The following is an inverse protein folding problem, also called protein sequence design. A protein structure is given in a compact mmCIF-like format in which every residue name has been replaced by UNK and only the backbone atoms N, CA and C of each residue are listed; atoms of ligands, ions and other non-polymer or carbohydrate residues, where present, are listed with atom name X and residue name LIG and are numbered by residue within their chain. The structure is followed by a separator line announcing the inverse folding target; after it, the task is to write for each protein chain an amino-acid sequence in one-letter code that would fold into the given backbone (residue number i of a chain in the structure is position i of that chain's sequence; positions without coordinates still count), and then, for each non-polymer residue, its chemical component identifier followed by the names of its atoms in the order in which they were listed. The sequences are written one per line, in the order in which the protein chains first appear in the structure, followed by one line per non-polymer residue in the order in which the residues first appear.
data_IF_651106123787
#
_entry.id   IF_651106123787
#
_cell.length_a   1.000
_cell.length_b   1.000
_cell.length_c   1.000
_cell.angle_alpha   90.00
_cell.angle_beta   90.00
_cell.angle_gamma   90.00
#
_symmetry.space_group_name_H-M   'P 1'
#
loop_
_entity.id
_entity.type
_entity.pdbx_description
1 polymer ?
#
# COMPACT_ATOMS: atom_id res chain seq x y z
N UNK A 1 4.21 -37.94 29.98
CA UNK A 1 2.91 -38.93 29.54
C UNK A 1 1.93 -37.80 30.00
N UNK A 2 0.92 -37.89 29.60
CA UNK A 2 -0.24 -36.75 29.46
C UNK A 2 -0.85 -36.86 30.66
N UNK A 3 -1.98 -35.59 31.42
CA UNK A 3 -2.66 -36.00 31.87
C UNK A 3 -3.97 -35.09 30.88
N UNK A 4 -4.71 -35.61 30.32
CA UNK A 4 -5.95 -35.31 29.67
C UNK A 4 -7.46 -35.26 30.48
N UNK A 5 -7.74 -34.41 31.12
CA UNK A 5 -9.52 -34.49 31.79
C UNK A 5 -10.31 -33.87 30.58
N UNK A 6 -10.61 -34.96 29.77
CA UNK A 6 -11.74 -34.78 28.75
C UNK A 6 -13.08 -35.45 29.19
N UNK A 7 -13.91 -34.63 30.08
CA UNK A 7 -15.76 -34.76 30.36
C UNK A 7 -16.76 -34.72 29.58
N UNK A 8 -17.17 -35.38 28.42
CA UNK A 8 -18.41 -35.50 28.44
C UNK A 8 -18.88 -36.50 27.44
N UNK A 9 -19.38 -37.65 28.36
CA UNK A 9 -19.91 -38.63 28.36
C UNK A 9 -21.68 -38.18 28.41
N UNK A 10 -22.85 -38.25 27.04
CA UNK A 10 -23.66 -38.93 26.72
C UNK A 10 -24.57 -38.68 26.07
N UNK A 11 -25.28 -39.26 24.43
CA UNK A 11 -26.00 -39.44 23.81
C UNK A 11 -27.02 -39.21 24.06
N UNK A 12 -28.08 -38.65 23.13
CA UNK A 12 -29.21 -39.00 22.44
C UNK A 12 -29.23 -38.75 21.34
N UNK A 13 -30.12 -39.68 20.36
CA UNK A 13 -30.26 -39.40 18.97
C UNK A 13 -31.08 -38.72 18.39
N UNK A 14 -31.70 -38.05 17.78
CA UNK A 14 -32.25 -37.33 16.78
C UNK A 14 -32.55 -36.91 15.38
N UNK A 15 -32.93 -38.17 15.53
CA UNK A 15 -32.74 -38.29 13.09
C UNK A 15 -33.82 -37.11 12.88
N UNK A 16 -33.80 -36.19 12.12
CA UNK A 16 -34.30 -35.42 11.14
C UNK A 16 -34.08 -35.44 9.85
N UNK A 17 -34.40 -36.18 8.63
CA UNK A 17 -34.32 -36.04 7.82
C UNK A 17 -35.12 -34.98 7.13
N UNK A 18 -34.30 -33.93 5.91
CA UNK A 18 -34.84 -33.11 5.10
C UNK A 18 -34.17 -32.77 3.91
N UNK A 19 -34.12 -33.01 2.70
CA UNK A 19 -34.03 -33.00 1.53
C UNK A 19 -33.83 -31.80 1.09
N UNK A 20 -32.82 -31.51 0.21
CA UNK A 20 -33.11 -30.58 -0.99
C UNK A 20 -31.44 -30.30 -2.03
N UNK A 21 -31.71 -30.96 -2.97
CA UNK A 21 -30.64 -30.85 -4.31
C UNK A 21 -29.28 -30.09 -4.46
N UNK A 22 -28.56 -30.95 -4.77
CA UNK A 22 -26.96 -30.71 -5.29
C UNK A 22 -27.71 -31.06 -7.32
N UNK A 23 -27.61 -30.14 -7.42
CA UNK A 23 -27.44 -29.82 -8.68
C UNK A 23 -25.88 -29.88 -9.71
N UNK A 24 -25.66 -30.78 -10.45
CA UNK A 24 -24.11 -31.56 -10.61
C UNK A 24 -24.52 -31.30 -12.23
N UNK A 25 -23.84 -30.40 -13.09
CA UNK A 25 -23.60 -30.49 -14.05
C UNK A 25 -22.09 -31.16 -14.78
N UNK A 26 -22.10 -32.20 -15.40
CA UNK A 26 -21.36 -32.98 -15.91
C UNK A 26 -20.97 -32.48 -17.08
N UNK A 27 -19.90 -31.86 -17.31
CA UNK A 27 -19.32 -31.78 -18.56
C UNK A 27 -18.16 -32.82 -18.33
N UNK A 28 -18.36 -33.24 -19.86
CA UNK A 28 -17.61 -34.19 -20.56
C UNK A 28 -16.54 -34.01 -21.23
N UNK A 29 -15.21 -34.60 -20.66
CA UNK A 29 -14.06 -34.58 -21.22
C UNK A 29 -14.04 -35.57 -22.37
N UNK A 30 -13.97 -35.17 -23.54
CA UNK A 30 -13.70 -35.48 -25.07
C UNK A 30 -12.11 -35.23 -25.28
N UNK A 31 -11.04 -35.66 -25.13
CA UNK A 31 -9.87 -36.09 -25.46
C UNK A 31 -9.70 -35.84 -26.78
N UNK A 32 -9.03 -34.59 -27.31
CA UNK A 32 -8.61 -34.24 -28.25
C UNK A 32 -7.22 -33.70 -28.25
N UNK A 33 -5.81 -34.28 -28.20
CA UNK A 33 -4.82 -34.15 -28.82
C UNK A 33 -4.47 -33.54 -30.05
N UNK A 34 -4.38 -31.63 -29.98
CA UNK A 34 -3.91 -31.13 -31.22
C UNK A 34 -2.92 -30.28 -30.86
N UNK A 35 -1.81 -30.51 -31.14
CA UNK A 35 -0.87 -29.94 -31.51
C UNK A 35 -0.87 -28.51 -32.16
N UNK A 36 -1.13 -27.55 -31.20
CA UNK A 36 -1.15 -25.71 -31.85
C UNK A 36 0.27 -25.66 -32.41
N UNK A 37 0.28 -25.65 -34.22
CA UNK A 37 1.88 -25.11 -34.64
C UNK A 37 1.32 -23.81 -34.24
N UNK A 38 2.47 -22.89 -33.75
CA UNK A 38 3.20 -21.55 -33.92
C UNK A 38 2.77 -21.00 -35.32
N UNK A 39 1.39 -20.99 -36.14
CA UNK A 39 1.14 -20.07 -37.18
C UNK A 39 0.89 -18.72 -36.79
N UNK A 40 1.38 -17.97 -37.62
CA UNK A 40 1.35 -16.17 -37.85
C UNK A 40 0.35 -15.97 -37.54
N UNK A 41 -0.42 -15.24 -36.23
CA UNK A 41 -1.44 -14.89 -36.29
C UNK A 41 -1.53 -12.95 -37.06
N UNK A 42 -2.72 -13.14 -37.55
CA UNK A 42 -2.89 -11.41 -38.42
C UNK A 42 -2.58 -10.22 -37.22
N UNK A 43 -1.70 -9.43 -37.17
CA UNK A 43 -2.04 -8.58 -36.66
C UNK A 43 -3.08 -7.88 -36.95
N UNK A 44 -3.65 -7.74 -35.81
CA UNK A 44 -5.17 -6.63 -35.64
C UNK A 44 -5.90 -6.77 -34.14
N UNK A 45 -4.78 -7.26 -33.60
CA UNK A 45 -5.43 -7.23 -31.68
C UNK A 45 -4.53 -5.92 -31.18
N UNK A 46 -5.38 -4.80 -31.02
CA UNK A 46 -4.88 -3.64 -30.16
C UNK A 46 -5.76 -4.04 -28.51
N UNK A 47 -4.64 -5.21 -28.08
CA UNK A 47 -4.79 -5.34 -26.84
C UNK A 47 -4.23 -4.19 -26.16
N UNK A 48 -4.51 -3.82 -24.80
CA UNK A 48 -4.32 -2.86 -23.93
C UNK A 48 -2.89 -3.19 -24.03
N UNK A 49 -1.69 -2.34 -24.24
CA UNK A 49 -0.56 -2.39 -23.48
C UNK A 49 -0.85 -1.78 -22.96
N UNK A 50 0.90 -2.12 -22.00
CA UNK A 50 1.29 -1.60 -20.70
C UNK A 50 1.17 -0.30 -20.58
N UNK A 51 0.96 0.69 -19.61
CA UNK A 51 0.46 2.12 -20.09
C UNK A 51 -0.06 2.72 -20.50
N UNK A 52 -1.20 1.58 -21.53
CA UNK A 52 -1.77 2.17 -23.23
C UNK A 52 -3.32 2.29 -22.64
N UNK A 53 -4.16 3.17 -23.61
CA UNK A 53 -5.58 2.92 -23.22
C UNK A 53 -6.28 1.56 -22.76
N UNK A 54 -6.92 1.38 -21.59
CA UNK A 54 -7.47 -0.24 -21.18
C UNK A 54 -8.64 -0.33 -22.17
N UNK A 55 -8.82 -1.25 -22.69
CA UNK A 55 -9.89 -2.31 -23.24
C UNK A 55 -10.63 -2.33 -21.73
N UNK A 56 -11.71 -1.47 -21.88
CA UNK A 56 -13.33 -1.39 -20.36
C UNK A 56 -14.36 -2.40 -20.96
N UNK A 57 -14.33 -3.13 -21.93
CA UNK A 57 -15.69 -3.99 -22.21
C UNK A 57 -14.90 -5.07 -22.65
N UNK A 58 -13.73 -5.56 -23.00
CA UNK A 58 -13.51 -6.77 -23.30
C UNK A 58 -12.98 -7.42 -22.17
N UNK A 59 -12.44 -9.17 -22.24
CA UNK A 59 -12.63 -10.11 -21.43
C UNK A 59 -11.01 -9.99 -20.34
N UNK A 60 -10.85 -9.34 -20.14
CA UNK A 60 -9.60 -8.93 -19.08
C UNK A 60 -10.16 -7.61 -17.70
N UNK A 61 -10.00 -7.64 -16.93
CA UNK A 61 -10.31 -6.63 -15.89
C UNK A 61 -9.38 -5.57 -15.70
N UNK A 62 -8.36 -5.79 -16.30
CA UNK A 62 -7.55 -4.43 -15.75
C UNK A 62 -7.22 -4.26 -14.03
N UNK A 63 -7.25 -5.21 -13.79
CA UNK A 63 -6.81 -5.42 -12.09
C UNK A 63 -5.89 -6.80 -11.80
N UNK A 64 -4.99 -7.01 -11.18
CA UNK A 64 -4.21 -8.03 -11.07
C UNK A 64 -4.38 -8.19 -9.12
N UNK A 65 -4.35 -9.72 -8.87
CA UNK A 65 -4.70 -10.34 -7.73
C UNK A 65 -3.09 -10.41 -7.36
N UNK A 66 -2.77 -11.03 -5.87
CA UNK A 66 -1.60 -11.48 -5.65
C UNK A 66 -1.70 -12.98 -6.01
N UNK A 67 -0.30 -13.13 -6.23
CA UNK A 67 0.07 -14.68 -6.95
C UNK A 67 -0.24 -15.58 -6.04
N UNK A 68 -1.50 -16.48 -6.30
CA UNK A 68 -1.78 -17.67 -5.06
C UNK A 68 -1.08 -19.00 -5.15
N UNK A 69 -0.75 -19.62 -4.11
CA UNK A 69 0.13 -20.53 -4.16
C UNK A 69 -0.15 -21.92 -5.38
N UNK A 70 0.20 -22.77 -6.13
CA UNK A 70 -0.50 -23.87 -6.95
C UNK A 70 -0.35 -25.12 -6.67
N UNK A 71 -0.98 -26.32 -6.68
CA UNK A 71 -0.92 -27.15 -5.97
C UNK A 71 0.04 -27.91 -6.89
N UNK A 72 0.59 -29.01 -6.70
CA UNK A 72 0.56 -30.24 -7.08
C UNK A 72 -0.16 -31.54 -7.80
N UNK A 73 0.05 -32.33 -8.23
CA UNK A 73 -0.92 -33.82 -8.74
C UNK A 73 -1.63 -34.22 -7.24
N UNK A 74 -0.67 -34.34 -6.45
CA UNK A 74 -1.42 -34.68 -4.77
C UNK A 74 -2.24 -33.98 -4.04
N UNK A 75 -2.72 -32.50 -4.66
CA UNK A 75 -3.21 -31.32 -4.13
C UNK A 75 -2.25 -30.65 -3.16
N UNK A 76 -1.19 -30.93 -2.63
CA UNK A 76 -0.57 -29.61 -1.85
C UNK A 76 0.69 -28.97 -2.46
N UNK A 77 0.30 -27.78 -1.56
CA UNK A 77 1.34 -26.77 -1.90
C UNK A 77 2.42 -26.72 -2.71
N UNK A 78 3.03 -25.97 -3.13
CA UNK A 78 3.92 -26.10 -3.61
C UNK A 78 4.79 -24.55 -3.32
N UNK A 79 5.84 -24.96 -2.37
CA UNK A 79 6.73 -23.24 -2.53
C UNK A 79 7.19 -22.93 -3.38
N UNK A 80 7.44 -21.43 -3.34
CA UNK A 80 7.86 -20.54 -4.28
C UNK A 80 6.54 -20.33 -5.86
N UNK A 81 5.42 -20.71 -5.68
CA UNK A 81 4.85 -20.27 -6.49
C UNK A 81 3.78 -18.99 -6.01
N UNK A 82 3.32 -18.86 -5.36
CA UNK A 82 2.85 -17.89 -4.58
C UNK A 82 2.91 -18.16 -3.30
N UNK A 83 1.66 -16.42 -2.80
CA UNK A 83 2.09 -16.29 -1.59
C UNK A 83 0.84 -17.35 -0.34
N UNK A 84 2.34 -18.39 0.62
CA UNK A 84 1.84 -19.24 1.32
C UNK A 84 1.51 -18.37 2.50
N UNK A 85 -0.07 -19.08 3.13
CA UNK A 85 0.12 -18.39 4.63
C UNK A 85 0.43 -19.01 5.73
N UNK A 86 1.32 -17.98 6.24
CA UNK A 86 1.52 -18.60 7.95
C UNK A 86 2.70 -19.77 7.95
N UNK A 87 3.58 -18.70 6.90
CA UNK A 87 4.83 -19.77 6.61
C UNK A 87 6.03 -18.75 7.14
N UNK A 88 6.07 -17.36 7.67
CA UNK A 88 7.25 -16.71 7.88
C UNK A 88 6.76 -16.47 9.54
N UNK A 89 7.63 -15.82 10.04
CA UNK A 89 7.21 -15.30 11.48
C UNK A 89 7.04 -14.15 11.59
N UNK A 90 6.04 -13.58 12.45
CA UNK A 90 5.81 -12.05 13.03
C UNK A 90 7.40 -10.79 13.27
N UNK A 91 7.48 -9.90 12.38
CA UNK A 91 8.51 -9.52 13.25
C UNK A 91 7.92 -8.49 14.30
N UNK A 92 8.75 -8.73 15.78
CA UNK A 92 9.06 -7.81 16.83
C UNK A 92 9.60 -6.72 16.56
N UNK A 93 9.40 -5.75 17.95
CA UNK A 93 9.90 -4.42 17.94
C UNK A 93 11.52 -4.94 18.68
N UNK A 94 12.56 -4.23 17.98
CA UNK A 94 13.85 -4.67 18.26
C UNK A 94 14.55 -6.00 17.19
N UNK A 95 16.01 -5.55 16.72
CA UNK A 95 16.18 -6.86 16.22
C UNK A 95 16.69 -7.92 16.81
N UNK A 96 16.59 -7.96 18.33
CA UNK A 96 16.60 -9.12 19.39
C UNK A 96 15.20 -9.65 18.88
N UNK A 97 14.21 -9.45 18.56
CA UNK A 97 12.61 -10.11 17.60
C UNK A 97 12.37 -10.41 16.10
N UNK A 98 14.17 -10.28 15.94
CA UNK A 98 13.75 -11.02 13.99
C UNK A 98 12.84 -11.47 13.67
N UNK A 99 11.88 -11.78 12.35
CA UNK A 99 11.43 -12.95 12.31
C UNK A 99 12.50 -13.95 11.53
N UNK A 100 12.23 -14.62 10.49
CA UNK A 100 12.51 -15.75 9.67
C UNK A 100 13.00 -15.27 8.28
N UNK A 101 12.66 -14.15 8.30
CA UNK A 101 13.45 -13.24 7.37
C UNK A 101 14.12 -12.15 7.74
N UNK A 102 14.61 -11.50 8.73
CA UNK A 102 15.57 -11.29 9.60
C UNK A 102 14.73 -9.53 9.79
N UNK A 103 13.62 -9.38 9.12
CA UNK A 103 12.23 -7.96 9.72
C UNK A 103 12.06 -8.14 11.08
N UNK A 104 12.32 -6.97 11.68
CA UNK A 104 12.14 -6.04 12.61
C UNK A 104 11.53 -4.56 12.43
N UNK A 105 10.48 -4.15 13.78
CA UNK A 105 10.33 -3.19 13.88
C UNK A 105 11.71 -2.34 14.52
N UNK A 106 12.29 -1.38 13.84
CA UNK A 106 13.63 -0.71 14.41
C UNK A 106 12.86 0.04 15.55
N UNK A 107 13.65 0.56 16.39
CA UNK A 107 13.32 1.38 17.71
C UNK A 107 14.05 2.28 17.65
N UNK A 108 13.85 3.61 17.31
CA UNK A 108 14.46 5.19 17.70
C UNK A 108 15.42 4.92 18.78
N UNK A 109 16.34 5.98 18.82
CA UNK A 109 16.92 6.14 20.04
C UNK A 109 17.11 7.10 20.06
N UNK A 110 16.41 8.38 21.21
CA UNK A 110 16.56 9.68 21.63
C UNK A 110 18.08 9.99 21.84
N UNK A 111 18.31 11.09 21.22
CA UNK A 111 19.33 12.10 21.34
C UNK A 111 18.83 12.91 22.22
N UNK A 112 19.16 13.14 23.60
CA UNK A 112 18.75 14.08 24.53
C UNK A 112 19.35 14.80 25.08
N UNK A 113 20.76 15.31 24.08
CA UNK A 113 21.94 16.43 24.55
C UNK A 113 21.64 17.64 23.30
N UNK A 114 21.42 17.37 22.29
CA UNK A 114 21.19 18.52 20.96
C UNK A 114 20.32 19.71 21.60
N UNK A 115 18.74 18.73 22.24
CA UNK A 115 18.20 19.59 22.74
C UNK A 115 17.37 19.40 23.92
N UNK A 116 17.96 19.87 25.11
CA UNK A 116 18.35 19.93 26.99
C UNK A 116 16.51 19.42 27.22
N UNK A 117 16.00 18.40 27.78
CA UNK A 117 14.21 18.39 28.08
C UNK A 117 13.82 17.74 26.73
N UNK A 118 14.17 17.64 25.98
CA UNK A 118 13.01 17.05 24.93
C UNK A 118 14.33 15.93 23.97
N UNK A 119 13.49 15.27 23.31
CA UNK A 119 14.29 13.56 22.53
C UNK A 119 13.95 14.18 21.56
N UNK A 120 15.24 14.15 20.57
CA UNK A 120 15.53 14.67 19.03
C UNK A 120 15.68 13.30 17.97
N UNK A 121 15.31 13.29 16.98
CA UNK A 121 15.80 12.59 16.00
C UNK A 121 15.88 13.17 14.58
N UNK A 122 16.87 12.65 14.03
CA UNK A 122 16.68 13.34 12.51
C UNK A 122 16.39 11.85 11.83
N UNK A 123 15.30 11.38 10.72
CA UNK A 123 14.27 10.95 10.26
C UNK A 123 14.93 11.21 8.59
N UNK A 124 15.43 10.26 7.80
CA UNK A 124 15.21 10.49 6.26
C UNK A 124 14.56 9.63 5.82
N UNK A 125 13.39 9.88 4.64
CA UNK A 125 12.87 8.89 3.56
C UNK A 125 13.60 8.48 2.47
N UNK A 126 13.45 7.20 2.98
CA UNK A 126 14.85 6.88 1.82
C UNK A 126 14.12 5.13 0.68
N UNK A 127 14.38 5.18 -0.34
CA UNK A 127 14.00 3.96 -1.39
C UNK A 127 14.79 2.85 -0.94
N UNK A 128 14.53 1.63 -0.91
CA UNK A 128 14.76 -0.04 -0.48
C UNK A 128 14.28 -0.79 -1.09
N UNK A 129 14.76 -2.00 -1.08
CA UNK A 129 14.10 -3.36 -0.82
C UNK A 129 14.13 -3.84 -0.12
N UNK A 130 13.06 -4.92 0.16
CA UNK A 130 12.53 -5.81 1.45
C UNK A 130 11.98 -7.17 1.30
N UNK A 131 12.09 -8.12 1.35
CA UNK A 131 11.33 -9.13 0.77
C UNK A 131 10.35 -9.61 2.18
N UNK A 132 8.77 -9.44 1.74
CA UNK A 132 7.92 -9.35 2.69
C UNK A 132 7.24 -10.48 2.52
N UNK A 133 7.87 -11.40 1.80
CA UNK A 133 7.14 -13.21 1.99
C UNK A 133 8.47 -14.01 1.75
N UNK A 134 8.84 -15.18 2.08
CA UNK A 134 9.85 -16.09 1.02
C UNK A 134 9.75 -16.56 0.18
N UNK A 135 8.27 -16.56 -0.51
CA UNK A 135 7.90 -16.83 -2.13
C UNK A 135 7.78 -15.69 -3.32
N UNK A 136 7.84 -14.74 -2.29
CA UNK A 136 7.86 -13.45 -3.11
C UNK A 136 9.43 -13.03 -3.43
N UNK A 137 9.87 -12.35 -4.13
CA UNK A 137 11.16 -11.30 -4.85
C UNK A 137 11.09 -10.01 -3.68
N UNK A 138 12.07 -9.50 -3.34
CA UNK A 138 12.64 -8.31 -2.53
C UNK A 138 11.32 -7.22 -3.72
N UNK A 139 10.48 -6.60 -2.46
CA UNK A 139 9.54 -5.38 -3.04
C UNK A 139 10.00 -4.17 -2.93
N UNK A 140 9.71 -3.20 -4.16
CA UNK A 140 10.85 -1.86 -3.40
C UNK A 140 9.37 -0.97 -2.87
N UNK A 141 10.28 0.03 -2.02
CA UNK A 141 9.41 0.21 -1.01
C UNK A 141 10.12 1.98 -0.71
N UNK A 142 9.50 2.39 0.19
CA UNK A 142 9.86 3.79 0.53
C UNK A 142 10.09 3.87 2.16
N UNK A 143 10.56 4.42 2.69
CA UNK A 143 10.31 4.11 4.40
C UNK A 143 11.52 5.07 5.30
N UNK A 144 11.23 5.25 5.97
CA UNK A 144 11.96 6.24 7.25
C UNK A 144 12.86 5.56 7.59
N UNK A 145 13.89 6.16 8.01
CA UNK A 145 15.22 5.59 9.14
C UNK A 145 16.03 7.09 9.59
N UNK A 146 16.37 6.51 11.15
CA UNK A 146 17.06 7.39 12.02
C UNK A 146 18.41 7.22 11.52
N UNK A 147 19.14 8.79 11.44
CA UNK A 147 20.38 8.67 10.89
C UNK A 147 21.45 9.66 11.86
N UNK A 148 20.86 10.14 13.21
CA UNK A 148 21.76 10.57 14.14
C UNK A 148 21.48 9.38 15.05
N UNK A 149 22.30 8.25 14.91
CA UNK A 149 22.63 7.39 15.70
C UNK A 149 23.80 6.87 15.01
N UNK A 150 24.43 6.23 16.13
CA UNK A 150 25.35 5.04 15.99
C UNK A 150 24.99 3.39 15.71
N UNK A 151 23.50 3.26 16.17
CA UNK A 151 23.31 1.70 16.30
C UNK A 151 22.73 1.49 15.11
N UNK A 152 23.55 0.37 14.11
CA UNK A 152 23.55 -0.01 12.87
C UNK A 152 22.05 -0.64 12.75
N UNK A 153 21.41 -1.55 13.49
CA UNK A 153 20.12 -1.93 13.59
C UNK A 153 18.88 -0.87 13.59
N UNK A 154 19.13 0.46 13.71
CA UNK A 154 18.25 1.50 13.61
C UNK A 154 18.56 2.55 12.45
N UNK A 155 19.72 2.58 11.88
CA UNK A 155 19.98 3.48 10.25
C UNK A 155 19.94 2.36 9.43
N UNK A 156 19.43 0.61 9.61
CA UNK A 156 18.88 -0.08 8.24
C UNK A 156 17.67 0.38 7.89
N UNK A 157 16.99 0.21 6.53
CA UNK A 157 15.85 0.58 6.49
C UNK A 157 14.96 -0.72 6.61
N UNK A 158 13.90 -0.31 7.26
CA UNK A 158 13.26 -1.43 7.51
C UNK A 158 11.47 -0.91 7.17
N UNK A 159 10.77 -2.37 6.94
CA UNK A 159 9.32 -1.71 7.47
C UNK A 159 8.45 -1.25 8.14
N UNK A 160 8.06 -0.30 8.26
CA UNK A 160 7.75 0.59 9.15
C UNK A 160 8.41 1.43 10.10
N UNK A 161 9.85 1.88 9.62
CA UNK A 161 11.06 2.45 10.35
C UNK A 161 10.75 2.54 11.57
N UNK A 162 11.85 3.35 12.03
CA UNK A 162 12.23 3.31 13.56
C UNK A 162 10.79 3.46 14.94
N UNK A 163 10.34 2.70 15.22
CA UNK A 163 9.08 2.87 16.33
C UNK A 163 9.76 4.40 17.43
N UNK A 164 9.03 5.13 17.20
CA UNK A 164 9.61 6.35 18.70
C UNK A 164 8.42 5.84 19.71
N UNK A 165 9.38 5.84 21.10
CA UNK A 165 8.50 5.24 22.47
C UNK A 165 8.48 6.39 22.88
N UNK A 166 7.92 7.44 23.27
CA UNK A 166 7.81 8.76 23.85
C UNK A 166 7.70 8.81 25.14
N UNK A 167 7.59 9.51 26.05
CA UNK A 167 7.07 10.09 27.71
C UNK A 167 6.13 11.18 27.50
N UNK A 168 4.93 10.81 27.88
CA UNK A 168 4.19 12.29 27.75
C UNK A 168 4.64 13.07 28.88
N UNK A 169 4.47 14.01 28.06
CA UNK A 169 5.23 15.31 28.76
C UNK A 169 6.49 15.96 28.27
N UNK A 170 7.02 14.47 28.17
CA UNK A 170 8.88 15.28 27.35
C UNK A 170 8.68 15.32 26.01
N UNK A 171 8.94 16.55 25.51
CA UNK A 171 8.60 17.07 24.15
C UNK A 171 9.65 16.00 22.87
N UNK A 172 8.96 15.92 22.19
CA UNK A 172 10.31 15.25 20.77
C UNK A 172 10.34 16.13 19.25
N UNK A 173 11.60 16.32 18.81
CA UNK A 173 11.91 17.36 18.26
C UNK A 173 12.12 16.30 17.02
N UNK A 174 11.96 16.21 15.73
CA UNK A 174 12.07 15.67 14.73
C UNK A 174 12.52 16.94 13.43
N UNK A 175 14.37 16.46 12.63
CA UNK A 175 14.12 16.97 11.77
C UNK A 175 13.76 15.78 10.41
N UNK A 176 13.35 15.89 9.77
CA UNK A 176 12.99 15.09 8.31
C UNK A 176 13.39 15.61 7.17
N UNK A 177 14.22 14.67 6.06
CA UNK A 177 14.76 15.22 4.84
C UNK A 177 14.30 13.86 3.79
N UNK A 178 13.85 14.39 2.75
CA UNK A 178 14.14 13.97 1.47
C UNK A 178 14.92 13.31 1.45
N UNK A 179 15.39 11.69 0.95
CA UNK A 179 16.57 11.41 1.23
C UNK A 179 16.02 10.48 -0.23
N UNK A 180 15.18 10.77 -1.38
CA UNK A 180 14.91 9.96 -2.33
C UNK A 180 15.38 9.84 -3.55
N UNK A 181 15.91 9.47 -4.66
CA UNK A 181 16.60 9.92 -5.99
C UNK A 181 16.15 11.11 -6.51
N UNK A 182 16.77 11.50 -7.35
CA UNK A 182 16.54 12.72 -8.41
C UNK A 182 16.09 12.27 -9.28
N UNK A 183 15.18 12.89 -10.54
CA UNK A 183 14.99 13.03 -11.69
C UNK A 183 13.70 11.71 -11.56
N UNK A 184 13.95 10.68 -12.82
CA UNK A 184 13.26 9.61 -12.98
C UNK A 184 13.38 8.32 -11.82
N UNK A 185 14.19 8.70 -11.08
CA UNK A 185 14.54 7.60 -10.12
C UNK A 185 13.41 8.28 -9.02
N UNK A 186 12.92 9.13 -8.52
CA UNK A 186 12.46 9.73 -7.77
C UNK A 186 10.79 10.12 -8.11
N UNK A 187 10.71 9.35 -9.48
CA UNK A 187 9.33 8.99 -9.61
C UNK A 187 8.78 7.71 -8.92
N UNK A 188 7.56 8.29 -8.35
CA UNK A 188 6.58 7.10 -7.69
C UNK A 188 6.61 5.41 -8.45
N UNK A 189 6.94 4.68 -8.02
CA UNK A 189 6.63 3.31 -8.77
C UNK A 189 5.38 3.05 -8.14
N UNK A 190 4.37 3.97 -8.85
CA UNK A 190 2.89 3.14 -8.53
C UNK A 190 1.78 3.77 -9.51
N UNK A 191 1.05 3.87 -9.95
CA UNK A 191 0.22 4.44 -10.61
C UNK A 191 -0.28 6.04 -9.95
N UNK A 192 0.36 7.03 -10.70
CA UNK A 192 -0.14 8.66 -10.28
C UNK A 192 -0.85 8.74 -11.34
N UNK A 193 -2.52 9.26 -10.83
CA UNK A 193 -3.19 9.68 -11.86
C UNK A 193 -3.12 11.25 -12.03
N UNK A 194 -2.56 12.01 -12.72
CA UNK A 194 -2.07 13.22 -12.55
C UNK A 194 -3.27 14.27 -12.81
N UNK A 195 -4.71 13.82 -13.54
CA UNK A 195 -5.76 14.41 -12.94
C UNK A 195 -6.25 14.82 -11.92
N UNK A 196 -5.72 14.00 -10.81
CA UNK A 196 -6.32 14.42 -9.30
C UNK A 196 -5.67 15.56 -8.66
N UNK A 197 -6.24 16.58 -8.32
CA UNK A 197 -5.83 17.71 -7.50
C UNK A 197 -4.52 17.51 -6.90
N UNK A 198 -3.58 17.97 -6.65
CA UNK A 198 -1.69 17.79 -6.11
C UNK A 198 -0.91 16.95 -6.73
N UNK A 199 -1.71 16.12 -7.82
CA UNK A 199 -0.58 14.99 -7.94
C UNK A 199 -0.50 15.02 -9.76
N UNK A 200 -1.07 16.06 -10.46
CA UNK A 200 -0.22 16.42 -11.54
C UNK A 200 -0.39 18.28 -11.67
N UNK A 201 -1.52 18.79 -12.12
CA UNK A 201 -1.39 20.26 -12.25
C UNK A 201 -0.94 21.16 -11.11
N UNK A 202 0.33 21.69 -11.40
CA UNK A 202 1.25 22.21 -10.17
C UNK A 202 0.36 23.72 -9.53
N UNK A 203 1.07 24.47 -8.66
CA UNK A 203 0.46 25.40 -8.01
C UNK A 203 0.50 27.02 -8.89
N UNK A 204 1.72 26.68 -9.89
CA UNK A 204 1.88 28.01 -10.94
C UNK A 204 1.02 28.20 -12.72
N UNK A 205 -0.36 28.08 -11.97
CA UNK A 205 -0.88 27.92 -13.36
C UNK A 205 -1.30 26.92 -14.18
N UNK A 206 -0.52 25.48 -14.03
CA UNK A 206 -0.56 24.44 -14.17
C UNK A 206 0.77 24.53 -15.75
N UNK A 207 1.66 25.44 -15.50
CA UNK A 207 2.93 25.74 -16.12
C UNK A 207 3.88 24.66 -15.95
N UNK A 208 3.48 24.32 -15.14
CA UNK A 208 4.74 22.81 -14.62
C UNK A 208 3.59 21.70 -13.85
N UNK A 209 3.94 20.69 -13.39
CA UNK A 209 3.31 19.77 -12.99
C UNK A 209 3.88 19.36 -11.42
N UNK A 210 3.09 18.87 -10.50
CA UNK A 210 3.77 18.55 -9.21
C UNK A 210 4.74 17.68 -9.21
N UNK A 211 5.73 17.42 -8.42
CA UNK A 211 6.68 16.65 -9.03
C UNK A 211 6.28 15.30 -8.19
N UNK A 212 6.43 13.98 -8.68
CA UNK A 212 5.84 12.53 -7.68
C UNK A 212 6.98 12.40 -6.50
N UNK A 213 8.03 12.93 -6.25
CA UNK A 213 8.92 12.95 -5.30
C UNK A 213 8.86 14.49 -4.31
N UNK A 214 7.22 14.11 -3.03
CA UNK A 214 7.18 14.99 -2.12
C UNK A 214 6.94 13.87 -1.05
N UNK A 215 6.96 14.52 -0.24
CA UNK A 215 6.81 13.88 1.30
C UNK A 215 6.63 15.19 2.38
N UNK A 216 5.64 14.58 3.40
CA UNK A 216 5.96 15.15 4.73
C UNK A 216 5.75 14.64 5.81
N UNK A 217 5.66 14.63 6.83
CA UNK A 217 5.07 13.54 8.00
C UNK A 217 4.29 14.12 8.76
N UNK A 218 3.07 13.39 9.38
CA UNK A 218 2.02 13.59 10.15
C UNK A 218 2.23 12.76 11.25
N UNK A 219 2.41 13.02 12.51
CA UNK A 219 1.89 12.64 13.61
C UNK A 219 0.23 12.06 14.15
N UNK A 220 -0.28 10.74 13.38
CA UNK A 220 -1.85 10.71 13.56
C UNK A 220 -1.83 10.27 15.21
N UNK A 221 -2.56 11.12 15.40
CA UNK A 221 -3.54 11.14 17.03
C UNK A 221 -2.93 11.95 17.87
N UNK A 222 -2.15 12.57 17.65
CA UNK A 222 -1.36 13.60 18.33
C UNK A 222 -1.65 15.18 18.79
N UNK A 223 -2.05 16.05 19.65
CA UNK A 223 -1.86 16.64 20.15
C UNK A 223 -0.44 17.91 19.88
N UNK A 224 -0.44 18.41 18.40
CA UNK A 224 0.39 18.93 17.71
C UNK A 224 0.34 20.75 17.52
N UNK A 225 1.80 21.30 17.46
CA UNK A 225 0.90 22.64 16.87
C UNK A 225 0.53 22.57 15.29
N UNK A 226 0.01 23.52 14.49
CA UNK A 226 -0.06 23.13 13.29
C UNK A 226 0.84 23.18 12.66
N UNK A 227 2.47 23.78 12.53
CA UNK A 227 3.60 23.61 11.89
C UNK A 227 4.09 22.71 11.93
N UNK A 228 3.83 21.66 12.95
CA UNK A 228 4.54 20.29 13.30
C UNK A 228 3.37 19.36 13.38
N UNK A 229 2.02 19.33 12.60
CA UNK A 229 1.04 18.87 12.34
C UNK A 229 0.99 17.49 11.18
N UNK A 230 2.25 18.53 10.10
CA UNK A 230 1.93 17.72 8.50
C UNK A 230 0.83 17.96 7.77
N UNK A 231 0.40 18.83 7.58
CA UNK A 231 -0.80 18.97 6.96
C UNK A 231 -0.64 18.93 5.30
N UNK A 232 -1.86 18.62 4.31
CA UNK A 232 -1.39 18.03 3.35
C UNK A 232 -0.40 19.47 2.05
N UNK A 233 -0.56 20.15 2.51
CA UNK A 233 -0.05 21.50 1.73
C UNK A 233 1.60 21.52 2.80
N UNK A 234 1.89 20.94 3.34
CA UNK A 234 3.63 21.01 4.41
C UNK A 234 4.49 19.85 3.61
N UNK A 235 4.56 19.65 2.28
CA UNK A 235 5.11 18.88 1.47
C UNK A 235 6.29 19.36 1.31
N UNK A 236 7.85 18.89 1.35
CA UNK A 236 8.95 19.04 0.59
C UNK A 236 9.67 18.22 -0.14
N UNK A 237 10.00 18.58 -1.37
CA UNK A 237 10.89 17.64 -2.59
C UNK A 237 12.13 17.73 -1.78
N UNK A 238 12.87 16.91 -2.55
CA UNK A 238 14.25 16.40 -2.11
C UNK A 238 15.03 17.76 -2.36
N UNK A 239 16.21 17.78 -2.23
CA UNK A 239 16.78 18.18 -2.43
C UNK A 239 17.57 18.88 -3.36
N UNK A 240 17.59 20.06 -4.59
CA UNK A 240 18.27 19.97 -5.84
C UNK A 240 16.95 19.38 -6.85
N UNK A 241 15.72 18.95 -6.18
CA UNK A 241 14.87 18.64 -7.09
C UNK A 241 14.64 20.05 -8.58
N UNK A 242 14.21 19.52 -9.71
CA UNK A 242 14.01 20.24 -10.91
C UNK A 242 12.77 20.70 -10.92
N UNK A 243 12.63 21.27 -10.20
CA UNK A 243 10.97 22.17 -9.84
C UNK A 243 11.22 23.44 -9.49
N UNK A 244 10.50 24.17 -9.68
CA UNK A 244 10.01 25.87 -9.53
C UNK A 244 9.68 26.54 -8.30
N UNK A 245 9.33 25.00 -7.69
CA UNK A 245 8.09 24.85 -6.34
C UNK A 245 8.50 24.03 -5.08
N UNK A 246 10.10 24.02 -4.46
CA UNK A 246 10.32 22.77 -3.80
C UNK A 246 9.83 22.17 -2.59
N UNK A 247 9.08 23.12 -2.04
CA UNK A 247 8.09 23.19 -0.50
C UNK A 247 6.79 23.60 -1.03
N UNK A 248 5.57 23.04 -0.21
CA UNK A 248 4.27 23.15 -0.17
C UNK A 248 4.44 24.83 0.76
N UNK A 249 3.14 25.22 0.32
CA UNK A 249 2.76 26.88 0.72
C UNK A 249 2.77 26.90 2.48
N UNK A 250 3.02 25.61 2.94
CA UNK A 250 2.40 25.22 4.66
C UNK A 250 3.94 25.06 5.60
N UNK A 251 4.91 24.65 4.58
CA UNK A 251 6.07 24.18 5.21
C UNK A 251 6.46 25.33 6.16
N UNK A 252 6.52 25.51 7.42
CA UNK A 252 7.45 26.18 8.56
C UNK A 252 7.87 25.60 9.35
N UNK A 253 9.70 25.68 9.22
CA UNK A 253 9.92 25.19 11.01
C UNK A 253 10.01 25.62 11.72
N UNK A 254 10.08 24.33 13.01
CA UNK A 254 10.09 24.95 14.12
C UNK A 254 10.41 26.01 14.59
N UNK A 255 10.42 27.27 15.35
CA UNK A 255 11.43 28.15 15.62
C UNK A 255 12.47 28.21 16.19
N UNK A 256 12.73 27.53 16.88
CA UNK A 256 13.86 27.07 17.88
C UNK A 256 14.82 26.69 17.58
N UNK A 257 14.47 25.67 16.41
CA UNK A 257 15.51 24.29 15.61
C UNK A 257 16.02 25.33 14.83
N UNK A 258 17.76 25.15 13.98
CA UNK A 258 18.10 25.91 13.13
C UNK A 258 17.26 25.66 12.08
N UNK A 259 17.54 26.02 10.96
CA UNK A 259 17.14 25.57 9.06
C UNK A 259 17.79 24.85 8.77
N UNK A 260 16.98 23.71 8.81
CA UNK A 260 17.54 22.49 8.04
C UNK A 260 18.21 22.42 6.84
N UNK A 261 17.59 23.32 5.71
CA UNK A 261 18.43 23.30 4.96
C UNK A 261 17.11 22.78 3.74
N UNK A 262 17.62 23.11 2.23
CA UNK A 262 16.68 22.27 1.33
C UNK A 262 16.55 21.27 1.25
N UNK A 263 15.53 20.61 1.35
CA UNK A 263 15.03 19.22 1.03
C UNK A 263 14.54 18.34 2.83
N UNK A 264 14.57 19.27 3.41
CA UNK A 264 14.35 19.03 5.31
C UNK A 264 13.46 19.88 5.33
N UNK A 265 12.51 19.53 6.42
CA UNK A 265 11.71 20.65 7.29
C UNK A 265 11.92 20.05 8.76
N UNK A 266 11.51 20.58 9.49
CA UNK A 266 11.46 20.37 11.19
C UNK A 266 10.22 19.81 11.94
N UNK A 267 10.20 19.47 13.06
CA UNK A 267 8.83 18.97 13.59
C UNK A 267 8.81 19.02 15.44
N UNK A 268 8.02 19.53 16.10
CA UNK A 268 7.32 19.72 17.25
C UNK A 268 6.49 19.16 18.05
N UNK A 269 6.47 17.80 18.70
CA UNK A 269 5.54 17.13 19.15
C UNK A 269 5.57 17.45 20.71
N UNK A 270 4.36 17.68 20.96
CA UNK A 270 4.14 18.38 22.83
C UNK A 270 4.33 16.95 23.98
N UNK A 271 3.74 16.16 23.28
CA UNK A 271 3.43 14.68 23.79
C UNK A 271 2.35 15.04 24.98
N UNK A 272 1.55 16.33 25.28
CA UNK A 272 1.13 16.27 26.20
C UNK A 272 -0.48 16.16 26.21
N UNK A 273 -0.77 14.73 26.35
CA UNK A 273 -1.58 13.79 26.16
C UNK A 273 -1.63 12.20 26.38
N UNK A 274 -2.80 11.55 27.05
CA UNK A 274 -2.65 10.15 27.36
C UNK A 274 -2.26 9.28 26.79
N UNK A 275 -1.33 8.24 27.48
CA UNK A 275 -0.68 7.44 26.92
C UNK A 275 -1.42 6.27 25.11
N UNK A 276 -1.44 6.20 24.12
CA UNK A 276 -1.48 5.57 23.51
C UNK A 276 -0.46 4.97 22.14
N UNK A 277 -0.84 4.11 21.38
CA UNK A 277 -0.52 3.94 20.22
C UNK A 277 -0.89 4.71 19.43
N UNK A 278 0.49 5.54 18.71
CA UNK A 278 0.05 6.48 17.23
C UNK A 278 1.09 5.91 16.07
N UNK A 279 0.81 6.60 15.05
CA UNK A 279 2.01 6.72 14.02
C UNK A 279 2.13 7.66 13.42
N UNK A 280 3.49 7.93 12.50
CA UNK A 280 3.47 9.06 11.75
C UNK A 280 3.69 8.90 10.19
N UNK A 281 3.30 9.14 9.43
CA UNK A 281 2.99 8.47 8.29
C UNK A 281 2.81 9.91 6.97
N UNK A 282 3.16 9.72 6.13
CA UNK A 282 3.38 10.53 5.09
C UNK A 282 2.00 11.49 4.66
N UNK A 283 1.53 12.56 4.66
CA UNK A 283 0.59 13.47 4.35
C UNK A 283 0.19 14.32 2.72
N UNK A 284 1.41 14.04 2.22
CA UNK A 284 1.52 14.85 1.04
C UNK A 284 0.41 14.81 0.19
N UNK A 285 -0.63 16.19 0.03
CA UNK A 285 -1.49 16.72 -1.04
C UNK A 285 -1.17 16.13 -2.39
N UNK A 286 -2.44 15.16 -2.57
CA UNK A 286 -2.63 14.35 -3.61
C UNK A 286 -1.86 12.85 -4.09
N UNK A 287 -1.14 12.42 -3.31
CA UNK A 287 -0.39 11.35 -3.10
C UNK A 287 -0.17 10.91 -1.43
N UNK A 288 -0.65 11.20 -0.67
CA UNK A 288 -0.79 10.03 0.64
C UNK A 288 -0.92 9.00 0.44
N UNK A 289 -2.17 7.97 -0.30
CA UNK A 289 -2.68 7.12 -0.74
C UNK A 289 -1.54 6.53 -1.03
N UNK A 290 -0.74 6.78 -1.84
CA UNK A 290 0.47 5.95 -2.61
C UNK A 290 1.54 6.10 -1.64
N UNK A 291 1.96 7.33 -1.21
CA UNK A 291 3.10 7.56 -0.33
C UNK A 291 3.25 6.32 0.85
N UNK A 292 1.89 6.09 1.57
CA UNK A 292 1.61 5.58 2.63
C UNK A 292 1.65 3.96 2.07
N UNK A 293 0.99 3.82 1.00
CA UNK A 293 1.02 2.40 0.36
C UNK A 293 2.55 2.07 0.09
N UNK A 294 3.39 2.38 -0.25
CA UNK A 294 4.95 2.47 -0.77
C UNK A 294 5.68 2.20 0.88
N UNK A 295 5.18 2.43 1.95
CA UNK A 295 5.74 1.88 2.58
C UNK A 295 5.98 3.61 4.26
N UNK A 296 5.68 4.53 3.92
CA UNK A 296 5.79 5.45 4.81
C UNK A 296 4.84 6.05 5.55
N UNK A 297 5.43 4.59 6.72
CA UNK A 297 4.34 4.95 7.86
C UNK A 297 5.16 4.23 9.00
N UNK A 298 4.95 4.68 10.20
CA UNK A 298 5.96 4.03 11.18
C UNK A 298 5.08 4.47 12.79
N UNK A 299 5.45 3.16 13.53
CA UNK A 299 4.65 3.50 14.84
C UNK A 299 5.26 4.64 15.64
N UNK A 300 4.46 4.95 16.92
CA UNK A 300 4.28 5.95 18.07
C UNK A 300 3.99 5.37 18.53
N UNK A 301 4.65 5.34 20.05
CA UNK A 301 3.72 4.55 21.09
C UNK A 301 4.51 5.82 22.47
N UNK A 302 3.13 6.41 22.58
CA UNK A 302 3.44 7.20 24.13
C UNK A 302 2.57 6.69 25.42
N UNK A 303 4.03 6.44 26.31
CA UNK A 303 4.23 5.96 27.47
C UNK A 303 3.55 6.96 28.71
N UNK A 304 2.56 6.72 29.69
CA UNK A 304 2.35 7.55 30.57
C UNK A 304 3.11 6.75 32.33
N UNK A 305 3.21 7.84 32.90
CA UNK A 305 3.50 6.60 34.80
C UNK A 305 2.12 6.35 35.44
N UNK A 306 0.92 6.52 34.80
CA UNK A 306 0.31 5.77 35.43
C UNK A 306 -0.06 4.19 34.92
N UNK A 307 0.47 4.40 32.97
CA UNK A 307 0.42 3.05 32.75
C UNK A 307 1.66 1.89 33.19
N UNK A 308 3.05 2.84 33.22
CA UNK A 308 3.83 2.26 33.98
C UNK A 308 3.52 1.60 35.62
N UNK A 309 2.54 1.94 36.20
CA UNK A 309 2.38 1.77 37.62
C UNK A 309 1.62 0.78 37.41
N UNK A 310 0.40 0.42 36.86
CA UNK A 310 -0.34 -0.71 36.36
C UNK A 310 0.36 -1.93 36.05
N UNK A 311 1.70 -1.63 35.15
CA UNK A 311 2.47 -2.96 34.64
C UNK A 311 3.20 -3.27 35.99
N UNK A 312 4.15 -2.06 36.57
CA UNK A 312 4.77 -2.31 38.07
C UNK A 312 3.65 -3.47 39.15
N UNK A 313 2.59 -2.87 39.03
CA UNK A 313 1.82 -3.72 39.93
C UNK A 313 1.13 -5.48 39.64
N UNK A 314 1.09 -5.25 38.28
CA UNK A 314 0.76 -6.42 37.88
C UNK A 314 -0.38 -6.94 37.67
N UNK A 315 -1.15 -5.42 36.72
CA UNK A 315 -2.30 -5.56 37.04
C UNK A 315 -2.58 -5.40 35.67
N UNK A 316 -2.05 -4.90 34.29
CA UNK A 316 -1.50 -5.32 32.80
C UNK A 316 -0.66 -5.78 32.74
N UNK A 317 0.03 -6.59 31.99
CA UNK A 317 0.82 -7.35 30.98
C UNK A 317 1.99 -6.33 30.79
N UNK A 318 3.65 -6.85 31.46
CA UNK A 318 5.03 -5.93 30.55
C UNK A 318 5.03 -5.90 29.17
N UNK A 319 4.37 -7.43 28.72
CA UNK A 319 4.48 -7.64 27.55
C UNK A 319 3.90 -7.32 26.46
N UNK A 320 4.38 -6.30 25.66
CA UNK A 320 3.00 -5.70 24.53
C UNK A 320 3.69 -6.26 22.82
N UNK A 321 2.41 -6.09 21.90
CA UNK A 321 2.98 -6.23 20.62
C UNK A 321 2.40 -5.74 19.33
N UNK A 322 2.89 -4.46 19.62
CA UNK A 322 2.36 -4.26 18.25
C UNK A 322 2.35 -5.09 17.41
N UNK A 323 0.57 -4.17 16.83
CA UNK A 323 0.23 -5.46 15.35
C UNK A 323 -0.38 -3.85 14.29
N UNK A 324 0.85 -3.48 13.75
CA UNK A 324 0.36 -3.08 13.01
C UNK A 324 -0.06 -3.49 11.24
N UNK A 325 -1.45 -3.21 10.98
CA UNK A 325 -1.94 -4.22 10.26
C UNK A 325 -2.02 -3.58 8.51
N UNK A 326 -1.75 -3.68 7.42
CA UNK A 326 -2.27 -3.38 6.26
C UNK A 326 -2.47 -4.21 5.10
N UNK A 327 -3.12 -4.15 4.36
CA UNK A 327 -3.41 -4.97 3.14
C UNK A 327 -2.61 -4.24 1.87
N UNK A 328 -2.44 -4.77 1.17
CA UNK A 328 -1.24 -4.95 0.04
C UNK A 328 -1.60 -5.96 -0.92
N UNK A 329 -1.76 -5.60 -2.19
CA UNK A 329 -1.36 -6.66 -3.58
C UNK A 329 -0.10 -6.56 -3.92
N UNK A 330 0.22 -8.31 -4.35
CA UNK A 330 1.99 -8.00 -5.20
C UNK A 330 1.68 -8.26 -6.76
N UNK A 331 2.50 -7.50 -7.41
CA UNK A 331 2.50 -8.33 -8.69
C UNK A 331 2.99 -9.92 -9.14
N UNK A 332 1.49 -10.13 -10.16
CA UNK A 332 2.20 -11.50 -10.19
C UNK A 332 3.16 -12.05 -11.29
N UNK A 333 3.50 -13.30 -11.56
CA UNK A 333 3.92 -13.91 -12.78
C UNK A 333 3.30 -13.29 -13.76
N UNK A 334 4.14 -12.86 -15.08
CA UNK A 334 3.86 -12.42 -16.41
C UNK A 334 2.55 -13.12 -17.20
N UNK A 335 2.29 -14.20 -16.63
CA UNK A 335 0.74 -14.95 -17.38
C UNK A 335 0.04 -14.70 -16.51
N UNK A 336 -0.21 -14.74 -15.24
CA UNK A 336 -0.95 -14.19 -14.44
C UNK A 336 -1.25 -12.53 -14.59
N UNK A 337 -0.20 -11.98 -15.04
CA UNK A 337 -0.48 -9.98 -14.88
C UNK A 337 -0.97 -10.26 -16.37
N UNK A 338 -0.50 -10.55 -17.74
CA UNK A 338 -1.57 -10.56 -18.41
C UNK A 338 -2.82 -10.50 -18.50
N UNK A 339 -2.99 -11.74 -18.36
CA UNK A 339 -4.52 -12.51 -17.90
C UNK A 339 -5.12 -11.64 -17.31
N UNK A 340 -4.59 -10.65 -16.33
CA UNK A 340 -5.32 -10.14 -15.07
C UNK A 340 -5.61 -8.19 -15.44
N UNK A 341 -4.10 -7.77 -15.53
CA UNK A 341 -4.02 -6.75 -15.64
C UNK A 341 -3.01 -6.15 -16.68
N UNK A 342 -3.31 -6.36 -18.23
CA UNK A 342 -2.70 -6.05 -19.45
C UNK A 342 -2.00 -4.60 -19.29
N UNK A 343 -2.69 -3.63 -18.70
CA UNK A 343 -2.52 -2.16 -18.41
C UNK A 343 -0.85 -2.07 -17.42
N UNK A 344 -1.14 -2.92 -16.80
CA UNK A 344 0.35 -2.75 -16.12
C UNK A 344 1.53 -2.15 -16.02
N UNK A 345 2.24 -1.03 -16.18
CA UNK A 345 3.50 -0.55 -16.79
C UNK A 345 4.65 -1.51 -15.64
N UNK A 346 4.68 -2.92 -16.16
CA UNK A 346 6.42 -2.87 -15.08
C UNK A 346 7.59 -2.18 -15.24
N UNK A 347 7.83 -1.37 -16.50
CA UNK A 347 8.79 -0.46 -16.72
C UNK A 347 9.34 0.68 -15.77
N UNK A 348 8.06 1.12 -15.43
CA UNK A 348 6.99 2.17 -14.30
C UNK A 348 6.90 1.71 -12.71
N UNK A 349 6.71 0.97 -12.64
CA UNK A 349 5.95 0.42 -11.48
C UNK A 349 6.02 -0.73 -11.03
N UNK A 350 7.21 -1.80 -11.32
CA UNK A 350 8.02 -3.27 -11.20
C UNK A 350 6.69 -4.47 -11.55
N UNK A 351 7.90 -5.51 -11.70
CA UNK A 351 7.45 -6.54 -11.84
C UNK A 351 7.48 -7.51 -10.69
N UNK A 352 7.07 -8.53 -10.48
CA UNK A 352 6.92 -9.63 -9.51
C UNK A 352 7.37 -9.36 -8.71
N UNK A 353 6.59 -9.49 -7.50
CA UNK A 353 6.83 -9.40 -6.20
C UNK A 353 6.61 -7.70 -5.92
N UNK A 354 6.76 -6.66 -6.66
CA UNK A 354 6.52 -5.28 -6.17
C UNK A 354 5.22 -4.89 -5.78
N UNK A 355 4.61 -3.89 -5.22
CA UNK A 355 3.06 -3.32 -4.54
C UNK A 355 2.55 -3.34 -6.22
N UNK A 356 1.19 -4.01 -6.79
CA UNK A 356 0.43 -3.75 -7.40
C UNK A 356 -0.79 -2.08 -6.49
N UNK A 357 -0.83 -1.70 -7.61
CA UNK A 357 -2.23 -0.39 -6.86
C UNK A 357 -3.50 -0.44 -8.44
N UNK A 358 -4.42 -0.64 -7.89
CA UNK A 358 -5.86 -0.27 -8.38
C UNK A 358 -5.38 1.30 -9.62
N UNK A 359 -5.60 1.05 -10.83
CA UNK A 359 -5.21 2.36 -11.56
C UNK A 359 -6.31 2.41 -12.94
N UNK A 360 -7.03 1.65 -13.17
CA UNK A 360 -8.36 1.64 -14.15
C UNK A 360 -9.10 1.76 -13.46
N UNK A 361 -10.31 2.61 -13.81
CA UNK A 361 -11.53 2.84 -13.93
C UNK A 361 -12.54 1.74 -14.58
N UNK A 362 -12.62 0.21 -14.37
CA UNK A 362 -13.55 0.01 -14.82
C UNK A 362 -14.63 -0.70 -14.73
N UNK A 363 -15.60 0.64 -15.28
CA UNK A 363 -17.10 0.50 -14.88
C UNK A 363 -18.02 -0.48 -14.88
N UNK A 364 -19.00 -0.71 -14.26
CA UNK A 364 -19.76 -1.70 -14.04
C UNK A 364 -20.86 -1.57 -15.07
N UNK A 365 -20.84 -0.55 -15.79
CA UNK A 365 -22.21 -0.40 -16.49
C UNK A 365 -21.66 -0.46 -18.18
N UNK A 366 -22.31 -1.46 -18.89
CA UNK A 366 -22.03 -1.06 -20.35
C UNK A 366 -23.43 -0.99 -21.53
N UNK A 367 -23.61 0.33 -21.80
CA UNK A 367 -25.34 0.94 -21.78
C UNK A 367 -25.61 0.28 -22.90
N UNK A 368 -24.75 -0.45 -23.96
CA UNK A 368 -24.48 -1.02 -25.43
C UNK A 368 -24.68 -2.70 -25.36
N UNK A 369 -24.79 -2.82 -24.18
CA UNK A 369 -24.67 -4.56 -23.52
C UNK A 369 -26.53 -4.75 -23.39
N UNK A 370 -26.70 -6.00 -23.87
CA UNK A 370 -28.62 -6.22 -23.12
C UNK A 370 -29.01 -6.21 -22.07
N UNK A 371 -27.33 -6.79 -21.26
CA UNK A 371 -27.69 -6.75 -19.63
C UNK A 371 -27.90 -5.45 -19.11
N UNK A 372 -27.10 -4.58 -19.73
CA UNK A 372 -26.58 -3.39 -19.20
C UNK A 372 -25.43 -3.18 -18.34
N UNK A 373 -24.72 -4.35 -17.82
CA UNK A 373 -23.61 -4.27 -17.20
C UNK A 373 -22.05 -4.69 -18.10
N UNK A 374 -21.54 -4.51 -17.17
CA UNK A 374 -20.23 -5.40 -18.10
C UNK A 374 -19.82 -5.70 -17.33
N UNK A 375 -19.24 -7.24 -17.67
CA UNK A 375 -18.73 -8.48 -16.86
C UNK A 375 -17.70 -8.24 -15.91
N UNK A 376 -16.40 -7.16 -16.52
CA UNK A 376 -15.24 -7.04 -15.66
C UNK A 376 -15.30 -5.61 -14.90
N UNK A 377 -16.46 -4.78 -14.79
CA UNK A 377 -17.22 -4.17 -14.16
C UNK A 377 -16.77 -4.10 -12.43
N UNK A 378 -16.32 -2.95 -12.24
CA UNK A 378 -16.05 -2.62 -10.49
C UNK A 378 -16.91 -1.25 -10.17
N UNK A 379 -16.74 -0.33 -10.57
CA UNK A 379 -17.33 1.09 -10.00
C UNK A 379 -18.36 1.06 -10.94
N UNK A 380 -19.47 2.37 -10.20
CA UNK A 380 -20.47 2.89 -10.87
C UNK A 380 -20.52 4.17 -11.58
N UNK A 381 -20.46 4.43 -12.61
CA UNK A 381 -20.07 5.56 -13.43
C UNK A 381 -21.28 6.38 -13.80
N UNK A 382 -21.15 7.58 -13.06
CA UNK A 382 -22.06 8.23 -12.73
C UNK A 382 -23.00 8.55 -14.02
N UNK A 383 -22.29 9.14 -15.62
CA UNK A 383 -22.92 9.06 -17.05
C UNK A 383 -23.92 7.71 -17.19
N UNK A 384 -23.50 6.64 -16.42
CA UNK A 384 -24.19 5.59 -16.76
C UNK A 384 -25.07 4.71 -15.74
N UNK A 385 -24.68 5.17 -14.69
CA UNK A 385 -25.75 4.77 -13.64
C UNK A 385 -27.12 5.39 -13.47
N UNK A 386 -28.21 4.96 -13.12
CA UNK A 386 -29.39 5.08 -12.59
C UNK A 386 -29.75 5.58 -11.37
N UNK A 387 -30.41 6.84 -11.38
CA UNK A 387 -30.37 7.87 -12.13
C UNK A 387 -28.94 8.82 -12.79
N UNK A 388 -28.93 8.79 -14.32
CA UNK A 388 -27.69 9.07 -14.58
C UNK A 388 -27.50 10.57 -14.01
N UNK A 389 -26.06 10.55 -14.30
CA UNK A 389 -25.46 11.95 -13.49
C UNK A 389 -24.84 12.88 -15.13
N UNK A 390 -26.05 13.44 -15.76
CA UNK A 390 -25.53 13.91 -16.59
C UNK A 390 -25.19 15.65 -16.62
N UNK A 391 -24.49 16.34 -15.46
CA UNK A 391 -23.91 17.38 -15.36
C UNK A 391 -22.52 17.56 -14.98
N UNK A 392 -21.78 16.36 -15.74
CA UNK A 392 -20.40 16.53 -15.65
C UNK A 392 -19.62 17.17 -16.60
N UNK A 393 -18.58 17.85 -16.26
CA UNK A 393 -18.05 18.19 -17.54
C UNK A 393 -17.07 17.55 -18.26
N UNK A 394 -16.39 16.41 -17.96
CA UNK A 394 -16.47 15.27 -18.52
C UNK A 394 -16.84 13.91 -18.38
N UNK A 395 -18.21 14.21 -20.02
CA UNK A 395 -18.76 12.39 -20.26
C UNK A 395 -17.68 11.50 -20.92
N UNK A 396 -18.77 10.45 -20.63
CA UNK A 396 -18.20 9.68 -21.56
C UNK A 396 -17.38 9.88 -23.09
N UNK A 397 -16.40 9.46 -23.59
CA UNK A 397 -15.61 9.79 -24.27
C UNK A 397 -15.57 8.62 -25.30
N UNK A 398 -15.21 9.07 -26.86
CA UNK A 398 -15.01 7.91 -27.81
C UNK A 398 -14.71 6.55 -27.55
N UNK A 399 -15.35 5.90 -28.27
CA UNK A 399 -13.56 4.24 -27.63
C UNK A 399 -12.99 4.18 -28.95
N UNK A 400 -11.67 4.59 -28.65
CA UNK A 400 -11.12 3.83 -29.85
C UNK A 400 -11.13 2.51 -30.73
N UNK A 401 -11.91 1.59 -29.96
CA UNK A 401 -11.86 0.08 -30.50
C UNK A 401 -12.49 0.15 -31.53
N UNK A 402 -13.61 1.45 -31.28
CA UNK A 402 -15.02 0.78 -32.00
C UNK A 402 -14.55 1.68 -33.30
N UNK A 403 -15.09 0.82 -34.74
CA UNK A 403 -16.11 -0.43 -34.93
C UNK A 403 -14.51 -1.24 -35.31
N UNK A 404 -13.55 -0.94 -34.89
CA UNK A 404 -12.39 -1.56 -35.24
C UNK A 404 -12.07 -3.25 -34.78
N UNK A 405 -12.44 -3.22 -33.17
CA UNK A 405 -12.59 -4.53 -32.71
C UNK A 405 -13.96 -4.76 -32.62
N UNK A 406 -14.41 -5.92 -32.64
CA UNK A 406 -16.14 -6.83 -32.80
C UNK A 406 -16.10 -6.58 -30.96
N UNK A 407 -17.76 -6.51 -30.90
CA UNK A 407 -18.30 -6.09 -29.86
C UNK A 407 -17.90 -5.29 -28.79
N UNK A 408 -17.57 -4.57 -29.92
CA UNK A 408 -16.89 -3.05 -28.47
C UNK A 408 -17.81 -2.19 -28.80
N UNK A 409 -18.27 -1.47 -27.35
CA UNK A 409 -18.84 -0.29 -27.76
C UNK A 409 -18.87 0.99 -28.27
N UNK A 410 -19.55 2.01 -28.86
CA UNK A 410 -18.81 3.49 -29.43
C UNK A 410 -18.17 4.27 -28.60
N UNK A 411 -18.66 4.10 -27.25
CA UNK A 411 -18.27 4.68 -26.19
C UNK A 411 -17.69 4.62 -24.97
N UNK A 412 -16.71 4.62 -24.45
CA UNK A 412 -15.56 4.89 -23.21
C UNK A 412 -16.06 5.58 -22.27
N UNK A 413 -15.74 4.88 -20.58
CA UNK A 413 -15.71 5.85 -19.80
C UNK A 413 -15.09 7.29 -20.04
N UNK A 414 -15.58 8.50 -19.77
CA UNK A 414 -14.37 9.55 -19.71
C UNK A 414 -13.31 9.70 -18.61
N UNK A 415 -12.75 9.13 -17.90
CA UNK A 415 -11.83 8.85 -16.86
C UNK A 415 -10.49 8.96 -17.80
N UNK A 416 -9.33 9.29 -17.58
CA UNK A 416 -7.91 9.32 -17.52
C UNK A 416 -7.43 7.33 -17.61
N UNK A 417 -6.79 7.56 -18.28
CA UNK A 417 -6.60 5.86 -18.57
C UNK A 417 -5.52 5.35 -17.17
N UNK A 418 -4.71 6.11 -16.61
CA UNK A 418 -4.56 6.31 -15.25
C UNK A 418 -5.25 6.93 -14.33
N UNK A 419 -6.58 6.41 -13.30
CA UNK A 419 -7.26 6.94 -12.71
C UNK A 419 -7.31 6.49 -11.49
N UNK A 420 -7.87 7.98 -10.30
CA UNK A 420 -8.04 7.22 -9.55
C UNK A 420 -9.45 6.62 -8.61
N UNK A 421 -9.10 5.69 -8.38
CA UNK A 421 -10.52 4.78 -8.28
C UNK A 421 -11.05 4.31 -7.21
N UNK A 422 -12.41 4.49 -6.88
CA UNK A 422 -12.94 4.18 -5.41
C UNK A 422 -11.86 3.66 -4.38
N UNK A 423 -12.54 2.98 -3.34
CA UNK A 423 -11.92 2.28 -2.14
C UNK A 423 -11.76 1.11 -2.44
N UNK A 424 -10.55 0.35 -2.51
CA UNK A 424 -9.79 -1.29 -2.66
C UNK A 424 -9.51 -1.69 -1.33
N UNK A 425 -9.81 -3.19 -1.51
CA UNK A 425 -9.75 -3.54 -0.59
C UNK A 425 -8.58 -5.17 -1.10
N UNK A 426 -7.15 -4.37 -0.35
CA UNK A 426 -6.29 -5.67 -1.15
C UNK A 426 -6.05 -6.82 -0.98
N UNK A 427 -5.76 -8.11 -1.28
CA UNK A 427 -6.13 -9.35 -1.38
C UNK A 427 -4.77 -10.13 0.23
N UNK A 428 -3.47 -9.26 -0.02
CA UNK A 428 -2.98 -9.88 1.02
C UNK A 428 -2.05 -9.01 2.47
N UNK A 429 -3.07 -9.97 3.82
CA UNK A 429 -2.67 -8.64 4.72
C UNK A 429 -1.19 -8.91 5.11
N UNK A 430 -0.86 -7.74 5.74
CA UNK A 430 0.65 -7.68 5.91
C UNK A 430 0.84 -7.32 7.59
N UNK A 431 0.76 -8.34 8.35
CA UNK A 431 1.43 -7.74 9.80
C UNK A 431 2.61 -7.36 9.98
N UNK A 432 2.87 -5.77 10.42
CA UNK A 432 4.82 -5.86 10.64
C UNK A 432 5.39 -6.29 9.45
N UNK A 433 5.03 -6.02 8.67
CA UNK A 433 5.47 -6.47 6.93
C UNK A 433 5.96 -7.18 6.50
N UNK A 434 5.66 -8.37 7.03
CA UNK A 434 5.16 -9.52 6.95
C UNK A 434 3.99 -10.35 6.27
N UNK A 435 3.71 -10.57 5.19
CA UNK A 435 2.71 -11.12 4.50
C UNK A 435 1.90 -12.90 5.53
N UNK A 436 0.54 -12.40 6.19
CA UNK A 436 0.62 -14.09 6.76
C UNK A 436 1.35 -14.12 7.75
N UNK A 437 1.70 -13.44 8.76
CA UNK A 437 2.56 -14.10 9.61
C UNK A 437 1.97 -14.87 10.39
N UNK A 438 2.61 -15.98 11.22
CA UNK A 438 2.45 -16.35 12.33
C UNK A 438 2.86 -16.55 13.54
N UNK A 439 3.21 -16.46 14.89
CA UNK A 439 3.23 -15.86 16.35
C UNK A 439 2.71 -17.48 17.06
N UNK A 440 3.67 -17.90 17.84
CA UNK A 440 3.87 -18.58 18.57
C UNK A 440 3.75 -18.48 19.81
N UNK A 441 2.21 -18.77 20.77
CA UNK A 441 1.85 -17.97 21.98
C UNK A 441 1.65 -19.11 22.98
#
# INVERSE_FOLDING_TARGET
MKVKRKILKKSRRNFIRMTLSVMVITGFILGGSTWINAATMPDMNMTPNPGGTPDYFGNVANFANSPLPTLDTNGQVIAGTGIRKFVDSLPGVGASKANDLGQYIPLAVPDTTTYPGSDYYEIQLVQYNEQLHKDLAPTTLRGYVQVNTTDPTVKKASYLGPMIVAQKDRPVRVKFTNKLPTGTGGDLFLPVDTSAMGAGMGPKMGTETYTQNRATIHLHGAVTPWISDGNPHQWITLAGENTSYPTGVSVHNVPDMPDPGAGSETFFYTNQQSARLMFYHDHTYGLTRLNVYAGEAAPYLLQDPAERALIASGAIPSEQIPLIIQDKTFVPKDMQLVAEDPTWNKAKWGGFGNLWFPHVYTTNQNPYSNTGANVMGRYDYGPWFWPPYTQLKNGPKANPLYPTVMDEPPMNPGTPDVSLVPEAFMDTPLINGTAYPFLDV
#
